data_IF_346157241936
#
_entry.id   IF_346157241936
#
_cell.length_a   1.000
_cell.length_b   1.000
_cell.length_c   1.000
_cell.angle_alpha   90.00
_cell.angle_beta   90.00
_cell.angle_gamma   90.00
#
_symmetry.space_group_name_H-M   'P 1'
#
loop_
_entity.id
_entity.type
_entity.pdbx_description
1 polymer ?
#
# COMPACT_ATOMS: atom_id res chain seq x y z
N UNK A 1 4.23 33.89 -15.96
CA UNK A 1 4.67 33.19 -14.59
C UNK A 1 5.86 33.85 -13.83
N UNK A 2 5.81 33.64 -12.43
CA UNK A 2 6.78 34.13 -11.53
C UNK A 2 8.03 33.07 -11.96
N UNK A 3 8.23 32.01 -11.98
CA UNK A 3 9.58 31.32 -12.97
C UNK A 3 10.07 31.91 -13.89
N UNK A 4 9.71 32.87 -14.79
CA UNK A 4 9.83 33.61 -15.76
C UNK A 4 10.81 35.15 -15.56
N UNK A 5 10.44 35.46 -14.03
CA UNK A 5 11.68 36.15 -13.47
C UNK A 5 12.92 36.44 -13.55
N UNK A 6 13.75 37.06 -14.14
CA UNK A 6 15.31 36.75 -14.22
C UNK A 6 15.73 36.68 -12.64
N UNK A 7 15.01 37.55 -11.67
CA UNK A 7 15.20 37.41 -10.30
C UNK A 7 15.20 36.06 -9.65
N UNK A 8 13.72 35.94 -9.81
CA UNK A 8 13.51 34.44 -9.07
C UNK A 8 14.03 33.02 -9.89
N UNK A 9 14.88 33.47 -11.01
CA UNK A 9 15.55 32.48 -11.98
C UNK A 9 17.17 32.38 -11.26
N UNK A 10 17.73 33.37 -11.29
CA UNK A 10 18.59 33.97 -10.14
C UNK A 10 18.86 33.13 -9.03
N UNK A 11 17.45 33.62 -8.34
CA UNK A 11 17.63 33.05 -6.66
C UNK A 11 17.35 31.38 -6.53
N UNK A 12 16.93 30.77 -7.52
CA UNK A 12 16.97 29.62 -7.74
C UNK A 12 18.39 28.74 -8.16
N UNK A 13 18.65 29.56 -8.98
CA UNK A 13 20.38 28.27 -8.91
C UNK A 13 21.23 28.11 -8.29
N UNK A 14 21.11 28.97 -6.98
CA UNK A 14 21.62 28.40 -5.68
C UNK A 14 21.02 27.46 -4.74
N UNK A 15 19.92 26.79 -4.90
CA UNK A 15 19.19 26.28 -4.03
C UNK A 15 19.27 25.00 -3.79
N UNK A 16 19.32 23.88 -3.01
CA UNK A 16 20.46 22.68 -2.89
C UNK A 16 18.97 21.74 -3.40
N UNK A 17 18.14 22.02 -3.16
CA UNK A 17 16.63 21.27 -3.68
C UNK A 17 14.84 21.37 -4.29
N UNK A 18 15.22 21.61 -6.01
CA UNK A 18 14.06 22.27 -6.27
C UNK A 18 13.60 21.19 -7.26
N UNK A 19 12.09 20.87 -7.03
CA UNK A 19 11.61 20.42 -7.64
C UNK A 19 10.21 21.52 -8.71
N UNK A 20 10.42 21.64 -10.31
CA UNK A 20 10.11 21.79 -10.97
C UNK A 20 9.16 21.18 -11.62
N UNK A 21 7.76 22.05 -11.38
CA UNK A 21 6.91 21.02 -12.16
C UNK A 21 6.32 22.61 -13.47
N UNK A 22 6.73 21.22 -14.62
CA UNK A 22 6.55 22.34 -16.05
C UNK A 22 5.18 22.26 -16.85
N UNK A 23 4.90 23.44 -17.46
CA UNK A 23 3.56 23.58 -17.68
C UNK A 23 4.25 24.26 -19.52
N UNK A 24 3.08 23.77 -20.11
CA UNK A 24 3.38 24.12 -21.68
C UNK A 24 3.45 25.28 -22.00
N UNK A 25 3.74 26.48 -21.46
CA UNK A 25 2.78 28.06 -21.51
C UNK A 25 4.13 28.76 -20.50
N UNK A 26 4.79 27.95 -19.45
CA UNK A 26 5.49 27.87 -18.43
C UNK A 26 6.92 28.76 -18.75
N UNK A 27 7.74 28.97 -18.01
CA UNK A 27 9.19 28.98 -18.04
C UNK A 27 9.86 27.17 -18.24
N UNK A 28 10.93 27.55 -18.92
CA UNK A 28 11.97 26.26 -18.82
C UNK A 28 12.32 26.26 -17.76
N UNK A 29 12.46 24.67 -17.11
CA UNK A 29 13.25 24.76 -15.95
C UNK A 29 14.73 25.21 -15.79
N UNK A 30 15.48 25.73 -14.38
CA UNK A 30 16.50 26.46 -14.72
C UNK A 30 17.15 24.96 -14.27
N UNK A 31 18.82 24.96 -14.78
CA UNK A 31 19.88 23.81 -15.09
C UNK A 31 20.73 23.39 -13.27
N UNK A 32 20.68 22.35 -12.89
CA UNK A 32 21.13 21.93 -11.92
C UNK A 32 19.97 21.65 -10.91
N UNK A 33 18.26 21.56 -11.50
CA UNK A 33 17.20 21.37 -10.57
C UNK A 33 17.11 19.96 -9.95
N UNK A 34 16.98 19.38 -8.74
CA UNK A 34 16.52 17.72 -8.18
C UNK A 34 15.82 17.44 -9.11
N UNK A 35 14.52 17.47 -10.03
CA UNK A 35 13.86 16.80 -10.41
C UNK A 35 12.65 17.73 -11.01
N UNK A 36 12.61 17.47 -11.99
CA UNK A 36 11.27 18.20 -13.14
C UNK A 36 10.54 16.91 -13.69
N UNK A 37 9.17 17.20 -13.02
CA UNK A 37 7.45 16.00 -12.65
C UNK A 37 6.51 16.51 -14.03
N UNK A 38 7.30 16.64 -15.09
CA UNK A 38 6.18 16.23 -16.45
C UNK A 38 5.16 15.36 -16.23
N UNK A 39 3.63 15.57 -16.64
CA UNK A 39 2.71 14.82 -16.87
C UNK A 39 2.78 14.38 -18.44
N UNK A 40 2.33 12.87 -18.60
CA UNK A 40 2.61 11.95 -19.75
C UNK A 40 2.42 12.87 -20.59
N UNK A 41 1.33 14.32 -20.94
CA UNK A 41 1.31 14.89 -21.80
C UNK A 41 2.06 16.10 -22.09
N UNK A 42 2.72 16.74 -21.29
CA UNK A 42 3.70 17.54 -20.61
C UNK A 42 4.61 16.99 -21.40
N UNK A 43 5.62 15.95 -20.80
CA UNK A 43 6.58 15.32 -21.21
C UNK A 43 6.74 14.85 -22.87
N UNK A 44 5.21 14.41 -23.33
CA UNK A 44 5.72 14.27 -24.95
C UNK A 44 5.90 15.53 -25.57
N UNK A 45 4.76 16.96 -25.17
CA UNK A 45 5.06 17.91 -26.18
C UNK A 45 6.51 18.53 -25.50
N UNK A 46 6.78 18.48 -24.79
CA UNK A 46 8.13 18.80 -24.34
C UNK A 46 9.82 18.10 -25.06
N UNK A 47 9.45 16.60 -25.23
CA UNK A 47 10.14 15.76 -25.58
C UNK A 47 10.09 15.41 -27.22
N UNK A 48 8.99 15.38 -27.53
CA UNK A 48 8.86 15.32 -28.80
C UNK A 48 8.57 13.61 -29.12
N UNK A 49 8.51 12.83 -28.44
CA UNK A 49 8.81 11.57 -28.49
C UNK A 49 7.27 10.64 -27.84
N UNK A 50 6.67 10.46 -28.90
CA UNK A 50 5.56 9.55 -28.45
C UNK A 50 5.38 8.41 -27.46
N UNK A 51 4.89 7.84 -26.47
CA UNK A 51 4.95 7.13 -25.41
C UNK A 51 3.71 6.63 -25.18
N UNK A 52 3.16 5.39 -25.62
CA UNK A 52 2.11 4.70 -25.10
C UNK A 52 2.39 3.74 -23.71
N UNK A 53 3.50 3.34 -23.28
CA UNK A 53 3.77 2.75 -22.48
C UNK A 53 5.23 3.08 -21.36
N UNK A 54 5.35 2.43 -20.56
CA UNK A 54 6.37 2.81 -19.52
C UNK A 54 7.83 3.04 -20.02
N UNK A 55 8.28 2.62 -21.10
CA UNK A 55 9.11 2.53 -22.07
C UNK A 55 9.49 3.81 -22.13
N UNK A 56 8.33 3.91 -23.17
CA UNK A 56 8.10 5.43 -23.88
C UNK A 56 8.95 6.51 -22.75
N UNK A 57 7.91 6.77 -21.75
CA UNK A 57 7.75 7.56 -20.46
C UNK A 57 9.23 7.55 -20.19
N UNK A 58 10.34 6.31 -19.92
CA UNK A 58 11.79 6.31 -20.10
C UNK A 58 12.62 7.17 -21.01
N UNK A 59 12.22 6.95 -22.23
CA UNK A 59 12.93 7.43 -23.50
C UNK A 59 12.48 9.23 -23.13
N UNK A 60 11.06 9.58 -23.16
CA UNK A 60 11.39 10.99 -22.74
C UNK A 60 11.45 11.71 -21.68
N UNK A 61 11.97 11.26 -20.19
CA UNK A 61 12.52 11.01 -18.74
C UNK A 61 13.77 11.47 -19.58
N UNK A 62 14.81 10.42 -20.21
CA UNK A 62 16.12 10.88 -20.70
C UNK A 62 16.44 11.75 -21.84
N UNK A 63 15.70 12.50 -22.55
CA UNK A 63 15.41 13.11 -23.73
C UNK A 63 15.18 14.77 -22.89
N UNK A 64 14.39 14.45 -21.71
CA UNK A 64 14.01 15.77 -21.10
C UNK A 64 15.45 15.91 -20.11
N UNK A 65 15.72 15.21 -19.54
CA UNK A 65 17.17 15.20 -18.58
C UNK A 65 18.06 15.72 -19.35
N UNK A 66 17.99 15.15 -20.16
CA UNK A 66 19.51 16.17 -20.90
C UNK A 66 19.25 17.81 -21.85
N UNK A 67 18.15 17.62 -22.11
CA UNK A 67 17.24 18.81 -22.75
C UNK A 67 17.50 20.28 -21.65
N UNK A 68 16.95 19.58 -20.21
CA UNK A 68 16.64 20.85 -19.37
C UNK A 68 17.84 20.90 -18.00
N UNK A 69 18.97 19.56 -18.58
CA UNK A 69 20.15 19.48 -17.33
C UNK A 69 19.60 19.65 -15.91
N UNK A 70 18.85 18.79 -15.66
CA UNK A 70 18.01 18.58 -14.26
C UNK A 70 19.24 16.84 -14.06
N UNK A 71 18.83 16.85 -12.62
CA UNK A 71 19.50 16.36 -11.82
C UNK A 71 18.45 14.47 -12.38
N UNK A 72 17.12 14.93 -12.17
CA UNK A 72 16.30 13.87 -12.32
C UNK A 72 14.77 14.29 -13.31
N UNK A 73 14.49 13.66 -13.74
CA UNK A 73 13.26 13.75 -14.50
C UNK A 73 12.00 12.77 -13.96
N UNK A 74 11.17 13.10 -13.14
CA UNK A 74 9.95 11.60 -12.99
C UNK A 74 8.89 12.21 -13.75
N UNK A 75 8.27 11.24 -14.30
CA UNK A 75 7.16 11.50 -15.54
C UNK A 75 5.67 11.27 -14.54
N UNK A 76 5.22 12.17 -14.45
CA UNK A 76 3.84 11.37 -13.95
C UNK A 76 2.44 10.74 -15.03
N UNK A 77 2.52 9.48 -14.38
CA UNK A 77 1.64 8.63 -15.80
C UNK A 77 -0.14 8.51 -15.54
N UNK A 78 -0.85 9.20 -14.55
CA UNK A 78 -1.97 9.35 -14.02
C UNK A 78 -2.49 7.91 -13.06
N UNK A 79 -3.09 6.88 -13.13
CA UNK A 79 -3.40 5.12 -12.48
C UNK A 79 -2.31 4.54 -12.98
N UNK A 80 -1.23 4.60 -13.79
CA UNK A 80 0.03 4.07 -13.67
C UNK A 80 1.05 4.70 -13.15
N UNK A 81 1.04 5.47 -11.97
CA UNK A 81 2.24 5.86 -11.81
C UNK A 81 2.63 6.93 -11.76
N UNK A 82 4.25 6.24 -11.29
CA UNK A 82 5.35 8.02 -11.68
C UNK A 82 6.58 6.53 -12.49
N UNK A 83 7.40 7.49 -12.87
CA UNK A 83 8.66 6.98 -13.91
C UNK A 83 9.70 7.93 -13.56
N UNK A 84 10.78 7.62 -12.81
CA UNK A 84 11.59 8.84 -12.26
C UNK A 84 12.90 7.91 -13.45
N UNK A 85 13.91 9.19 -13.88
CA UNK A 85 14.65 8.69 -14.55
C UNK A 85 16.23 9.95 -14.28
N UNK A 86 17.18 9.57 -13.56
CA UNK A 86 18.27 10.23 -13.57
C UNK A 86 19.68 9.63 -14.76
N UNK A 87 20.75 10.39 -14.59
CA UNK A 87 21.60 9.97 -15.54
C UNK A 87 22.55 8.89 -15.35
N UNK A 88 22.78 8.28 -13.98
CA UNK A 88 23.54 7.34 -14.43
C UNK A 88 23.01 6.35 -13.25
N UNK A 89 21.32 6.46 -13.29
CA UNK A 89 20.81 5.13 -12.37
C UNK A 89 19.75 4.51 -13.17
N UNK A 90 19.28 3.24 -13.04
CA UNK A 90 18.03 2.24 -13.64
C UNK A 90 17.26 3.30 -13.29
N UNK A 91 16.37 3.23 -14.25
CA UNK A 91 14.88 3.83 -14.15
C UNK A 91 14.43 3.44 -12.93
N UNK A 92 13.38 3.65 -12.26
CA UNK A 92 12.71 3.62 -11.40
C UNK A 92 11.06 3.61 -11.57
N UNK A 93 10.44 2.70 -11.59
CA UNK A 93 8.51 2.97 -11.80
C UNK A 93 8.04 2.71 -10.41
N UNK A 94 7.43 3.62 -9.92
CA UNK A 94 6.74 3.78 -8.34
C UNK A 94 5.04 3.74 -9.71
N UNK A 95 4.48 2.17 -9.26
CA UNK A 95 3.03 2.21 -9.25
C UNK A 95 2.16 2.84 -8.31
N UNK A 96 1.18 3.27 -8.72
CA UNK A 96 -0.17 4.07 -8.29
C UNK A 96 -0.93 2.87 -7.30
N UNK A 97 -1.50 2.98 -6.54
CA UNK A 97 -2.05 2.10 -6.01
C UNK A 97 -3.36 1.89 -6.61
N UNK A 98 -4.49 0.95 -6.92
CA UNK A 98 -5.79 0.95 -7.65
C UNK A 98 -6.72 1.49 -6.45
N UNK A 99 -6.91 3.08 -7.11
CA UNK A 99 -7.93 3.73 -6.44
C UNK A 99 -9.46 3.93 -7.37
N UNK A 100 -10.40 4.09 -6.85
CA UNK A 100 -11.22 4.58 -7.91
C UNK A 100 -12.11 5.98 -7.70
N UNK A 101 -11.49 6.80 -8.62
CA UNK A 101 -11.16 7.99 -8.94
C UNK A 101 -12.31 8.51 -9.71
N UNK A 102 -12.60 9.49 -9.57
CA UNK A 102 -13.75 10.38 -10.41
C UNK A 102 -12.89 11.11 -11.12
N UNK A 103 -12.74 12.47 -10.39
CA UNK A 103 -11.42 13.50 -11.14
C UNK A 103 -10.04 13.83 -10.65
N UNK A 104 -9.09 13.64 -11.33
CA UNK A 104 -7.87 13.91 -10.90
C UNK A 104 -7.62 15.38 -10.86
N UNK A 105 -8.18 15.94 -11.12
CA UNK A 105 -8.06 17.69 -10.80
C UNK A 105 -6.62 17.69 -9.70
N UNK A 106 -5.71 18.08 -9.80
CA UNK A 106 -4.74 18.67 -8.33
C UNK A 106 -3.91 17.75 -8.22
N UNK A 107 -4.15 16.33 -8.86
CA UNK A 107 -3.09 14.81 -8.02
C UNK A 107 -1.44 15.20 -8.72
N UNK A 108 -1.57 16.16 -10.17
CA UNK A 108 0.14 16.27 -9.97
C UNK A 108 0.40 17.32 -9.39
N UNK A 109 -0.30 18.44 -8.88
CA UNK A 109 0.10 19.12 -8.11
C UNK A 109 0.60 18.73 -6.22
N UNK A 110 -0.43 17.62 -5.58
CA UNK A 110 -0.32 16.92 -4.68
C UNK A 110 0.71 15.62 -4.83
N UNK A 111 1.06 15.53 -6.02
CA UNK A 111 2.31 14.92 -6.16
C UNK A 111 3.69 15.37 -6.17
N UNK A 112 3.77 17.08 -6.89
CA UNK A 112 4.98 17.81 -6.69
C UNK A 112 5.58 18.16 -5.05
N UNK A 113 4.27 18.66 -4.54
CA UNK A 113 4.20 19.42 -2.87
C UNK A 113 4.46 18.33 -2.14
N UNK A 114 3.98 16.76 -1.93
CA UNK A 114 4.32 15.44 -1.76
C UNK A 114 6.03 15.11 -1.88
N UNK A 115 6.47 15.30 -3.20
CA UNK A 115 8.02 15.30 -3.81
C UNK A 115 8.53 16.50 -3.10
N UNK A 116 8.89 17.66 -2.70
CA UNK A 116 9.27 18.40 -2.43
C UNK A 116 9.09 18.23 -0.92
N UNK A 117 8.14 18.15 -0.03
CA UNK A 117 8.16 17.65 1.26
C UNK A 117 9.34 16.39 1.97
N UNK A 118 8.99 15.37 0.63
CA UNK A 118 10.03 14.78 1.18
C UNK A 118 11.29 14.75 1.18
N UNK A 119 11.73 15.09 0.06
CA UNK A 119 12.80 15.73 -0.28
C UNK A 119 13.70 16.58 0.90
N UNK A 120 12.68 17.86 1.40
CA UNK A 120 12.94 18.34 2.56
C UNK A 120 12.91 17.82 3.79
N UNK A 121 12.56 16.51 3.67
CA UNK A 121 13.01 15.71 4.98
C UNK A 121 14.40 15.02 5.22
N UNK A 122 14.72 15.13 3.97
CA UNK A 122 16.21 14.06 3.67
C UNK A 122 15.95 12.59 3.02
N UNK A 123 15.33 12.82 2.71
CA UNK A 123 14.97 11.45 1.63
C UNK A 123 15.72 11.29 0.91
N UNK A 124 15.92 10.07 -0.11
CA UNK A 124 17.03 10.22 -1.49
C UNK A 124 15.30 10.46 -2.16
N UNK A 125 15.48 10.40 -3.58
CA UNK A 125 14.91 10.34 -4.53
C UNK A 125 14.04 9.81 -5.12
N UNK A 126 14.65 8.72 -5.09
CA UNK A 126 13.40 7.18 -5.72
C UNK A 126 12.36 6.75 -4.26
N UNK A 127 12.82 6.91 -2.89
CA UNK A 127 11.99 6.99 -1.84
C UNK A 127 10.86 7.93 -1.47
N UNK A 128 11.54 9.19 -2.27
CA UNK A 128 10.59 10.63 -2.35
C UNK A 128 9.55 10.43 -3.16
N UNK A 129 9.82 9.66 -4.27
CA UNK A 129 8.88 9.82 -5.91
C UNK A 129 7.46 8.48 -4.99
N UNK A 130 8.35 7.61 -3.99
CA UNK A 130 7.16 6.54 -3.88
C UNK A 130 6.55 7.10 -3.22
N UNK A 131 6.48 8.38 -1.90
CA UNK A 131 6.06 9.15 -0.83
C UNK A 131 4.89 9.75 -1.88
N UNK A 132 5.80 10.36 -2.47
CA UNK A 132 4.75 11.68 -3.69
C UNK A 132 3.82 10.78 -4.52
N UNK A 133 3.75 9.74 -5.10
CA UNK A 133 2.59 8.75 -5.45
C UNK A 133 1.76 8.62 -4.86
N UNK A 134 1.57 7.78 -3.47
CA UNK A 134 1.21 7.64 -2.25
C UNK A 134 0.49 8.97 -1.99
N UNK A 135 0.65 10.11 -1.75
CA UNK A 135 0.29 11.25 -1.56
C UNK A 135 -0.40 11.80 -2.57
N UNK A 136 -0.21 11.56 -3.66
CA UNK A 136 -1.28 11.89 -4.96
C UNK A 136 -2.29 10.81 -5.28
N UNK A 137 -2.44 9.32 -4.67
CA UNK A 137 -3.12 8.51 -4.00
C UNK A 137 -4.42 9.07 -3.51
N UNK A 138 -3.58 9.41 -1.80
CA UNK A 138 -3.85 9.37 -1.21
C UNK A 138 -5.01 11.29 -1.07
N UNK A 139 -4.22 12.05 -1.73
CA UNK A 139 -5.18 13.16 -2.18
C UNK A 139 -6.52 13.06 -3.08
N UNK A 140 -6.52 12.26 -3.95
CA UNK A 140 -7.71 11.86 -4.78
C UNK A 140 -9.19 10.62 -4.08
N UNK A 141 -8.44 10.33 -2.73
CA UNK A 141 -9.02 9.41 -2.11
C UNK A 141 -9.80 9.88 -1.13
N UNK A 142 -9.36 11.39 -0.74
CA UNK A 142 -10.05 12.35 -0.22
C UNK A 142 -10.76 12.94 -1.18
N UNK A 143 -11.29 12.61 -2.31
CA UNK A 143 -12.30 13.49 -3.12
C UNK A 143 -11.39 14.37 -4.21
N UNK A 144 -10.26 14.69 -4.19
CA UNK A 144 -9.32 15.64 -4.62
C UNK A 144 -9.54 17.27 -4.70
N UNK A 145 -10.06 18.28 -5.27
CA UNK A 145 -10.44 19.17 -5.01
C UNK A 145 -11.86 19.58 -4.49
N UNK A 146 -12.69 18.64 -4.73
CA UNK A 146 -14.16 18.54 -4.00
C UNK A 146 -14.09 18.41 -3.10
N UNK A 147 -13.15 17.13 -2.68
CA UNK A 147 -13.06 16.91 -0.66
C UNK A 147 -12.38 18.40 -0.31
N UNK A 148 -11.95 19.25 -0.63
CA UNK A 148 -11.23 20.08 0.26
C UNK A 148 -12.35 21.28 0.61
N UNK A 149 -13.58 21.25 -0.18
CA UNK A 149 -14.64 21.86 0.04
C UNK A 149 -16.23 21.62 1.16
N UNK A 150 -15.86 20.30 0.51
CA UNK A 150 -16.81 19.43 2.08
C UNK A 150 -16.19 18.40 2.63
N UNK A 151 -16.24 18.40 3.84
CA UNK A 151 -15.31 16.93 4.53
C UNK A 151 -15.92 15.87 3.85
N UNK A 152 -15.74 14.88 3.15
CA UNK A 152 -16.11 13.79 2.76
C UNK A 152 -16.86 13.23 3.59
N UNK A 153 -18.28 12.43 3.51
CA UNK A 153 -18.79 11.93 4.51
C UNK A 153 -17.83 10.41 4.50
N UNK A 154 -17.52 10.15 6.01
CA UNK A 154 -16.82 9.10 6.39
C UNK A 154 -16.48 8.04 5.31
N UNK A 155 -15.98 7.25 4.51
CA UNK A 155 -16.05 6.35 3.51
C UNK A 155 -16.63 4.77 4.31
N UNK A 156 -17.54 4.68 4.10
CA UNK A 156 -17.72 3.37 4.64
C UNK A 156 -16.43 2.72 4.59
N UNK A 157 -16.20 1.65 5.91
CA UNK A 157 -14.98 0.99 6.45
C UNK A 157 -15.24 -0.27 4.59
N UNK A 158 -14.24 -0.66 4.30
CA UNK A 158 -14.08 -1.20 2.83
C UNK A 158 -15.35 -2.42 3.25
N UNK A 159 -14.90 -3.09 4.36
CA UNK A 159 -15.79 -4.28 4.41
C UNK A 159 -17.34 -4.66 4.64
N UNK A 160 -17.52 -2.93 5.16
CA UNK A 160 -18.85 -2.37 5.34
C UNK A 160 -19.23 -2.79 3.62
N UNK A 161 -18.67 -1.89 2.49
CA UNK A 161 -19.20 -1.75 1.22
C UNK A 161 -19.56 -2.95 0.44
N UNK A 162 -18.19 -3.46 0.62
CA UNK A 162 -18.49 -5.20 0.25
C UNK A 162 -19.32 -5.39 0.15
N UNK A 163 -19.77 -5.93 1.83
CA UNK A 163 -21.01 -6.99 2.35
C UNK A 163 -22.60 -6.09 1.77
N UNK A 164 -22.74 -4.79 1.63
CA UNK A 164 -23.71 -4.26 1.15
C UNK A 164 -23.95 -4.63 0.07
N UNK A 165 -22.98 -4.44 -1.52
CA UNK A 165 -23.06 -4.15 -2.28
C UNK A 165 -23.12 -6.52 -2.89
N UNK A 166 -22.53 -7.01 -1.98
CA UNK A 166 -22.92 -8.36 -2.23
C UNK A 166 -24.09 -8.95 -1.69
N UNK A 167 -24.84 -8.15 -0.77
CA UNK A 167 -26.37 -8.37 -0.02
C UNK A 167 -26.76 -7.98 -1.11
N UNK A 168 -26.99 -6.81 -1.98
CA UNK A 168 -27.58 -6.18 -2.85
C UNK A 168 -28.35 -7.09 -3.87
N UNK A 169 -27.21 -7.94 -4.33
CA UNK A 169 -27.29 -9.03 -5.36
C UNK A 169 -27.94 -11.13 -5.03
N UNK A 170 -28.07 -10.34 -3.54
CA UNK A 170 -28.60 -11.82 -3.11
C UNK A 170 -27.21 -12.87 -2.69
N UNK A 171 -26.17 -12.15 -2.33
CA UNK A 171 -24.94 -13.28 -2.46
C UNK A 171 -24.60 -13.27 -0.62
N UNK A 172 -23.86 -14.34 -0.66
CA UNK A 172 -23.35 -14.90 0.92
C UNK A 172 -22.43 -14.65 1.25
N UNK A 173 -22.34 -13.47 2.41
CA UNK A 173 -21.08 -13.14 2.94
C UNK A 173 -19.77 -14.17 3.70
N UNK A 174 -18.91 -14.27 3.69
CA UNK A 174 -17.98 -15.15 4.83
C UNK A 174 -17.04 -13.73 5.26
N UNK A 175 -16.96 -14.26 6.43
CA UNK A 175 -15.50 -13.82 7.22
C UNK A 175 -14.94 -14.84 7.79
N UNK A 176 -13.35 -14.53 7.88
CA UNK A 176 -12.47 -15.54 8.24
C UNK A 176 -11.57 -14.34 9.51
N UNK A 177 -11.73 -15.11 10.51
CA UNK A 177 -10.93 -14.47 11.67
C UNK A 177 -9.16 -14.87 11.69
N UNK A 178 -8.20 -13.99 12.16
CA UNK A 178 -7.04 -14.48 12.30
C UNK A 178 -5.57 -13.28 12.69
N UNK A 179 -5.01 -13.23 12.92
CA UNK A 179 -3.76 -12.77 13.19
C UNK A 179 -2.75 -12.40 11.83
N UNK A 180 -2.44 -13.75 11.24
CA UNK A 180 -1.86 -13.46 10.27
C UNK A 180 -0.59 -12.85 10.05
N UNK A 181 0.49 -13.14 10.69
CA UNK A 181 1.19 -12.43 11.24
C UNK A 181 2.43 -12.79 10.19
N UNK A 182 2.96 -13.69 10.19
CA UNK A 182 3.74 -14.41 8.57
C UNK A 182 2.67 -14.74 8.01
N UNK A 183 2.57 -14.51 6.74
CA UNK A 183 1.56 -15.32 5.51
C UNK A 183 2.24 -16.53 5.32
N UNK A 184 1.85 -17.98 4.97
CA UNK A 184 2.35 -18.91 4.50
C UNK A 184 1.25 -20.06 3.56
N UNK A 185 1.51 -20.67 2.96
CA UNK A 185 0.63 -21.43 2.24
C UNK A 185 -0.16 -21.97 3.07
N UNK A 186 -0.32 -22.69 3.97
CA UNK A 186 -1.46 -22.90 5.18
C UNK A 186 -2.73 -21.85 5.51
N UNK A 187 -2.22 -20.76 5.38
CA UNK A 187 -3.15 -19.26 5.23
C UNK A 187 -3.70 -19.09 4.04
N UNK A 188 -3.03 -19.26 2.96
CA UNK A 188 -3.87 -18.73 1.61
C UNK A 188 -4.71 -19.99 1.46
N UNK A 189 -4.33 -21.34 1.57
CA UNK A 189 -5.33 -22.63 1.47
C UNK A 189 -6.51 -22.31 2.47
N UNK A 190 -6.48 -21.69 3.68
CA UNK A 190 -7.49 -21.29 4.56
C UNK A 190 -8.46 -19.96 3.87
N UNK A 191 -7.76 -18.96 3.71
CA UNK A 191 -8.51 -17.90 2.71
C UNK A 191 -9.28 -18.23 1.39
N UNK A 192 -8.67 -19.36 0.93
CA UNK A 192 -9.34 -19.90 -0.68
C UNK A 192 -10.30 -21.00 -0.23
N UNK A 193 -10.43 -21.77 0.97
CA UNK A 193 -11.49 -22.37 1.15
C UNK A 193 -12.79 -21.61 2.11
N UNK A 194 -12.57 -20.19 2.44
CA UNK A 194 -13.15 -19.85 3.04
C UNK A 194 -13.78 -18.46 2.04
N UNK A 195 -13.35 -18.28 1.23
CA UNK A 195 -13.77 -17.91 -0.05
C UNK A 195 -14.64 -18.43 -0.70
N UNK A 196 -14.35 -19.76 -0.97
CA UNK A 196 -15.42 -20.90 -1.65
C UNK A 196 -16.67 -20.99 -1.09
N UNK A 197 -16.52 -20.68 0.01
CA UNK A 197 -18.21 -21.02 0.98
C UNK A 197 -19.34 -19.29 0.57
N UNK A 198 -18.70 -18.90 -0.05
CA UNK A 198 -19.72 -17.52 -0.40
C UNK A 198 -19.31 -16.70 -1.59
N UNK A 199 -19.82 -15.48 -1.80
CA UNK A 199 -19.72 -14.75 -2.52
C UNK A 199 -18.76 -13.48 -2.23
N UNK A 200 -18.15 -13.34 -1.45
CA UNK A 200 -17.29 -13.13 -1.12
C UNK A 200 -16.73 -13.34 0.15
N UNK A 201 -15.14 -12.76 1.01
CA UNK A 201 -14.22 -12.80 1.71
C UNK A 201 -14.12 -11.33 2.14
N UNK A 202 -14.60 -10.89 3.99
CA UNK A 202 -14.30 -10.47 4.53
C UNK A 202 -13.01 -10.92 5.86
N UNK A 203 -11.78 -10.61 5.76
CA UNK A 203 -10.67 -10.87 6.89
C UNK A 203 -11.19 -9.90 8.07
N UNK A 204 -11.10 -10.36 9.05
CA UNK A 204 -11.24 -10.14 10.33
C UNK A 204 -9.92 -10.20 10.71
N UNK A 205 -8.68 -8.76 10.83
CA UNK A 205 -7.37 -9.01 11.49
C UNK A 205 -7.19 -8.64 12.73
N UNK A 206 -6.44 -9.21 13.62
CA UNK A 206 -6.16 -8.71 14.69
C UNK A 206 -5.58 -7.64 15.06
N UNK A 207 -5.27 -6.53 15.85
CA UNK A 207 -4.31 -5.52 15.85
C UNK A 207 -2.89 -5.82 15.84
N UNK A 208 -2.15 -4.90 16.23
CA UNK A 208 -1.08 -5.41 16.79
C UNK A 208 -1.15 -5.54 18.59
N UNK A 209 -1.52 -4.90 19.03
CA UNK A 209 -2.21 -4.67 20.79
C UNK A 209 -3.01 -6.31 20.62
N UNK A 210 -4.15 -6.49 19.81
CA UNK A 210 -4.79 -7.53 20.32
C UNK A 210 -3.65 -9.18 19.93
N UNK A 211 -2.95 -8.96 19.10
CA UNK A 211 -1.60 -9.93 18.87
C UNK A 211 -0.65 -9.94 19.81
N UNK A 212 -0.17 -8.95 20.51
CA UNK A 212 1.13 -9.33 21.53
C UNK A 212 -0.25 -9.70 22.66
N UNK A 213 -1.29 -9.47 23.01
CA UNK A 213 -2.19 -10.02 23.92
C UNK A 213 -2.31 -11.59 23.93
N UNK A 214 -2.55 -11.88 22.76
CA UNK A 214 -3.06 -13.22 22.47
C UNK A 214 -1.50 -14.16 22.40
N UNK A 215 -0.50 -13.72 21.67
CA UNK A 215 0.56 -14.56 21.33
C UNK A 215 2.13 -13.84 22.05
N UNK A 216 2.07 -12.92 23.05
CA UNK A 216 3.08 -12.72 24.24
C UNK A 216 4.08 -11.73 23.20
N UNK A 217 5.04 -11.19 24.19
CA UNK A 217 6.27 -10.38 23.84
C UNK A 217 7.04 -10.42 22.49
N UNK A 218 7.20 -9.44 21.37
CA UNK A 218 7.85 -9.84 20.18
C UNK A 218 6.80 -10.00 18.94
N UNK A 219 5.72 -10.40 19.15
CA UNK A 219 4.27 -10.58 18.50
C UNK A 219 3.55 -9.46 18.12
N UNK A 220 3.12 -9.32 17.15
CA UNK A 220 3.29 -9.52 15.60
C UNK A 220 4.84 -8.89 15.18
N UNK A 221 5.62 -10.13 14.55
CA UNK A 221 6.49 -9.81 13.51
C UNK A 221 6.34 -8.09 12.37
N UNK A 222 5.16 -8.53 11.84
CA UNK A 222 4.44 -7.89 10.77
C UNK A 222 3.72 -6.89 11.34
N UNK A 223 3.26 -5.58 11.03
CA UNK A 223 2.39 -4.45 11.53
C UNK A 223 0.95 -4.97 11.29
N UNK A 224 0.28 -4.27 11.84
CA UNK A 224 -1.19 -4.58 11.23
C UNK A 224 -1.54 -4.19 10.03
N UNK A 225 -0.77 -2.81 9.58
CA UNK A 225 -0.77 -2.24 7.83
C UNK A 225 -0.31 -3.11 7.25
N UNK A 226 0.53 -3.48 7.69
CA UNK A 226 1.46 -4.52 5.97
C UNK A 226 0.66 -5.72 6.00
N UNK A 227 0.28 -6.14 7.35
CA UNK A 227 -0.12 -7.62 7.15
C UNK A 227 -1.88 -7.28 6.55
N UNK A 228 -2.51 -6.09 6.70
CA UNK A 228 -3.73 -5.91 6.01
C UNK A 228 -3.06 -5.84 4.30
N UNK A 229 -1.93 -5.25 4.05
CA UNK A 229 -1.61 -4.17 2.76
C UNK A 229 -1.60 -5.91 1.89
N UNK A 230 -0.71 -6.79 2.29
CA UNK A 230 -0.52 -8.26 1.69
C UNK A 230 -2.00 -9.34 2.09
N UNK A 231 -2.34 -9.31 2.72
CA UNK A 231 -3.96 -10.28 2.47
C UNK A 231 -4.70 -9.70 1.72
N UNK A 232 -4.59 -7.61 1.40
CA UNK A 232 -5.87 -7.29 0.79
C UNK A 232 -5.46 -7.42 -1.00
N UNK A 233 -4.19 -7.98 -1.34
CA UNK A 233 -3.56 -8.54 -2.58
C UNK A 233 -3.64 -9.74 -3.02
N UNK A 234 -4.42 -10.54 -2.04
CA UNK A 234 -4.61 -11.80 -2.12
C UNK A 234 -6.08 -12.05 -3.16
N UNK A 235 -5.74 -12.46 -4.32
CA UNK A 235 -7.12 -12.26 -5.18
C UNK A 235 -8.42 -13.61 -4.63
N UNK A 236 -8.37 -13.71 -3.41
CA UNK A 236 -9.30 -14.96 -2.27
C UNK A 236 -10.07 -13.59 -1.56
N UNK A 237 -9.35 -11.99 -1.01
CA UNK A 237 -9.63 -10.97 -0.15
C UNK A 237 -10.49 -10.68 -0.82
N UNK A 238 -11.64 -10.04 -0.36
CA UNK A 238 -12.39 -8.58 -0.93
C UNK A 238 -11.99 -7.45 -0.09
N UNK A 239 -12.22 -7.77 1.52
CA UNK A 239 -11.93 -6.95 2.25
C UNK A 239 -11.07 -6.98 3.35
N UNK A 240 -10.50 -6.19 4.48
CA UNK A 240 -9.55 -6.60 5.39
C UNK A 240 -10.19 -5.63 6.37
N UNK A 241 -10.95 -5.88 7.70
CA UNK A 241 -11.14 -5.17 8.63
C UNK A 241 -10.06 -5.36 9.79
N UNK A 242 -9.52 -4.08 10.22
CA UNK A 242 -8.53 -4.34 11.58
C UNK A 242 -9.96 -4.18 12.94
N UNK A 243 -9.30 -5.31 14.06
CA UNK A 243 -9.99 -5.29 15.14
C UNK A 243 -9.38 -5.15 16.44
N UNK A 244 -9.17 -4.50 17.22
CA UNK A 244 -8.34 -4.58 18.60
C UNK A 244 -9.57 -5.53 19.80
N UNK A 245 -10.35 -5.84 19.92
CA UNK A 245 -10.83 -6.88 21.02
C UNK A 245 -10.44 -8.75 21.07
N UNK A 246 -10.06 -9.18 22.09
CA UNK A 246 -9.75 -10.27 22.06
C UNK A 246 -10.66 -11.11 20.67
N UNK A 247 -11.83 -10.81 20.57
CA UNK A 247 -12.38 -11.86 19.11
C UNK A 247 -13.12 -10.69 18.64
N UNK A 248 -13.48 -10.65 17.35
CA UNK A 248 -14.31 -9.77 16.51
C UNK A 248 -15.97 -9.87 16.98
N UNK A 249 -16.44 -9.56 17.91
CA UNK A 249 -17.47 -9.29 18.22
C UNK A 249 -18.15 -8.65 17.81
N UNK A 250 -17.66 -6.87 17.57
CA UNK A 250 -18.09 -5.90 16.98
C UNK A 250 -18.27 -6.07 15.40
N UNK A 251 -17.42 -6.37 14.68
CA UNK A 251 -17.19 -6.56 13.42
C UNK A 251 -18.48 -7.61 12.94
N UNK A 252 -18.73 -9.00 13.90
CA UNK A 252 -19.31 -10.06 14.09
C UNK A 252 -21.06 -9.17 13.90
N UNK A 253 -21.21 -8.29 14.89
CA UNK A 253 -22.71 -7.43 15.52
C UNK A 253 -22.82 -6.31 14.08
N UNK A 254 -22.01 -5.99 13.15
CA UNK A 254 -21.78 -5.03 12.39
C UNK A 254 -22.11 -5.33 10.75
N UNK A 255 -21.30 -6.41 10.34
CA UNK A 255 -21.38 -6.91 9.03
C UNK A 255 -22.08 -8.10 9.15
N UNK A 256 -22.46 -9.26 10.37
CA UNK A 256 -23.39 -10.15 10.13
C UNK A 256 -23.04 -11.03 8.47
N UNK A 257 -22.06 -11.56 8.88
CA UNK A 257 -21.49 -12.68 7.91
C UNK A 257 -22.44 -13.69 7.89
N UNK A 258 -22.92 -14.35 6.76
CA UNK A 258 -23.76 -15.86 6.60
C UNK A 258 -22.87 -16.43 7.50
N UNK A 259 -21.63 -16.98 7.22
CA UNK A 259 -20.93 -17.60 7.34
C UNK A 259 -19.51 -16.77 8.33
N UNK A 260 -19.02 -17.80 9.16
CA UNK A 260 -17.52 -17.33 9.80
C UNK A 260 -16.79 -18.76 10.32
N UNK A 261 -15.83 -18.52 9.34
CA UNK A 261 -14.60 -19.38 8.96
C UNK A 261 -13.87 -19.64 10.49
N UNK A 262 -13.34 -20.29 10.62
CA UNK A 262 -12.00 -20.26 11.67
C UNK A 262 -11.06 -21.31 11.23
N UNK A 263 -10.18 -21.09 10.99
CA UNK A 263 -9.31 -22.34 10.64
C UNK A 263 -8.83 -23.07 12.32
N UNK A 264 -8.40 -24.54 11.92
CA UNK A 264 -8.35 -25.33 13.33
C UNK A 264 -8.69 -26.69 13.14
N UNK A 265 -8.04 -27.44 14.07
CA UNK A 265 -8.43 -29.18 14.18
C UNK A 265 -9.36 -29.38 14.46
N UNK A 266 -10.78 -30.06 13.99
CA UNK A 266 -11.71 -30.73 14.23
C UNK A 266 -12.72 -31.17 15.93
N UNK A 267 -11.16 -31.10 16.42
CA UNK A 267 -11.19 -32.16 17.94
C UNK A 267 -11.69 -31.42 19.11
N UNK A 268 -11.02 -30.27 19.23
CA UNK A 268 -11.37 -29.42 20.80
C UNK A 268 -12.04 -28.24 20.68
N UNK A 269 -12.80 -27.95 19.86
CA UNK A 269 -12.76 -25.89 19.94
C UNK A 269 -14.01 -25.40 20.24
N UNK A 270 -14.27 -25.43 21.95
CA UNK A 270 -15.15 -24.06 21.83
C UNK A 270 -15.13 -22.50 20.79
N UNK A 271 -15.43 -22.37 20.16
CA UNK A 271 -15.30 -21.18 18.97
C UNK A 271 -15.83 -20.18 20.08
N UNK A 272 -15.34 -18.75 20.69
CA UNK A 272 -16.42 -18.45 21.41
C UNK A 272 -16.88 -17.25 20.60
N UNK A 273 -16.65 -17.04 19.38
CA UNK A 273 -17.51 -16.47 18.35
C UNK A 273 -18.90 -16.75 17.98
N UNK A 274 -19.28 -18.18 18.50
CA UNK A 274 -20.47 -19.25 17.98
C UNK A 274 -21.18 -18.17 17.85
N UNK A 275 -21.67 -18.15 19.21
CA UNK A 275 -22.94 -17.93 19.88
C UNK A 275 -23.45 -16.45 19.28
N UNK A 276 -22.38 -14.99 18.86
CA UNK A 276 -23.00 -14.57 18.54
C UNK A 276 -23.01 -14.21 17.17
N UNK A 277 -22.94 -15.38 16.05
CA UNK A 277 -22.60 -15.67 14.74
C UNK A 277 -24.32 -15.88 14.73
N UNK A 278 -24.76 -17.20 15.46
CA UNK A 278 -25.41 -17.54 15.48
C UNK A 278 -26.87 -16.86 16.31
N UNK A 279 -26.60 -15.70 17.01
CA UNK A 279 -27.89 -15.09 17.54
C UNK A 279 -28.22 -14.00 16.43
N UNK A 280 -27.84 -13.94 14.92
CA UNK A 280 -28.30 -13.37 13.93
C UNK A 280 -28.56 -14.08 12.88
N UNK A 281 -28.71 -15.37 12.82
CA UNK A 281 -28.53 -16.43 12.17
C UNK A 281 -28.10 -17.27 11.21
N UNK A 282 -26.12 -16.46 11.55
CA UNK A 282 -25.35 -16.84 10.56
C UNK A 282 -24.86 -18.77 10.86
N UNK A 283 -23.89 -18.77 10.28
CA UNK A 283 -22.95 -20.21 10.51
C UNK A 283 -21.77 -19.82 10.79
N UNK A 284 -21.53 -20.98 12.00
CA UNK A 284 -19.49 -21.30 11.67
C UNK A 284 -19.24 -22.78 11.01
N UNK A 285 -18.38 -22.23 10.53
CA UNK A 285 -17.26 -23.63 10.05
C UNK A 285 -16.11 -23.04 10.43
N UNK A 286 -15.62 -24.44 10.59
CA UNK A 286 -14.20 -24.68 11.03
C UNK A 286 -13.63 -25.59 9.80
N UNK A 287 -12.35 -24.58 8.73
CA UNK A 287 -12.01 -25.07 7.90
C UNK A 287 -10.46 -25.68 8.35
N UNK A 288 -10.24 -26.78 7.81
CA UNK A 288 -9.14 -27.65 7.82
C UNK A 288 -7.84 -26.99 7.63
N UNK A 289 -6.55 -26.91 8.60
CA UNK A 289 -5.36 -26.24 8.36
C UNK A 289 -4.46 -27.37 7.67
N UNK A 290 -3.50 -26.56 7.02
CA UNK A 290 -2.30 -27.41 6.57
C UNK A 290 -1.63 -28.37 7.42
N UNK A 291 -1.45 -29.43 7.76
CA UNK A 291 -0.32 -29.74 8.57
C UNK A 291 1.01 -29.17 8.34
N UNK A 292 1.57 -29.03 9.44
CA UNK A 292 2.88 -28.40 9.61
C UNK A 292 3.35 -26.79 9.21
N UNK A 293 2.54 -26.06 8.76
CA UNK A 293 2.48 -24.51 8.84
C UNK A 293 1.65 -24.08 9.96
N UNK A 294 3.07 -23.05 10.03
CA UNK A 294 2.59 -22.19 11.49
C UNK A 294 3.68 -21.10 11.55
N UNK A 295 3.06 -19.94 11.80
CA UNK A 295 3.60 -18.63 12.12
C UNK A 295 5.19 -19.05 13.49
N UNK A 296 4.22 -19.67 14.36
CA UNK A 296 5.13 -19.80 15.44
C UNK A 296 6.57 -20.78 15.23
N UNK A 297 6.25 -21.86 14.02
CA UNK A 297 7.48 -22.56 13.66
C UNK A 297 8.61 -22.22 13.16
N UNK A 298 7.80 -21.09 12.09
CA UNK A 298 9.23 -19.62 11.38
C UNK A 298 9.77 -19.30 12.15
N UNK A 299 9.16 -18.43 13.05
CA UNK A 299 9.71 -17.57 14.20
C UNK A 299 10.60 -18.01 14.93
N UNK A 300 10.58 -19.50 15.24
CA UNK A 300 11.46 -20.38 15.89
C UNK A 300 12.60 -21.11 15.51
N UNK A 301 12.27 -21.12 13.80
CA UNK A 301 13.34 -21.93 13.26
C UNK A 301 14.54 -20.26 12.88
N UNK A 302 13.70 -19.33 12.45
CA UNK A 302 14.38 -18.34 12.23
C UNK A 302 15.62 -17.95 13.76
N UNK A 303 14.73 -17.78 14.51
CA UNK A 303 15.62 -17.44 15.50
C UNK A 303 16.74 -19.01 16.51
N UNK A 304 16.58 -20.19 15.73
CA UNK A 304 17.61 -21.11 15.97
C UNK A 304 18.74 -20.86 14.92
N UNK A 305 18.03 -20.11 13.50
CA UNK A 305 19.39 -20.28 12.89
C UNK A 305 20.22 -18.78 12.97
N UNK A 306 19.62 -17.82 13.94
CA UNK A 306 20.65 -16.70 14.27
C UNK A 306 21.40 -17.27 15.03
N UNK A 307 21.36 -18.01 15.82
CA UNK A 307 21.62 -18.40 17.59
C UNK A 307 23.41 -19.22 16.99
N UNK A 308 22.68 -20.16 15.95
CA UNK A 308 24.14 -20.78 15.50
C UNK A 308 25.30 -19.95 14.68
N UNK A 309 24.92 -19.01 13.90
CA UNK A 309 25.52 -17.84 13.56
C UNK A 309 26.23 -17.31 14.45
N UNK A 310 25.82 -16.48 15.25
CA UNK A 310 26.38 -15.82 16.42
C UNK A 310 27.64 -16.56 17.19
N UNK A 311 27.15 -18.15 17.04
CA UNK A 311 28.15 -18.96 17.77
C UNK A 311 29.34 -19.57 16.86
N UNK A 312 29.03 -19.26 15.59
CA UNK A 312 30.16 -19.65 14.58
C UNK A 312 30.88 -17.95 14.82
N UNK A 313 30.53 -17.25 14.66
CA UNK A 313 31.35 -15.55 14.62
C UNK A 313 32.07 -15.88 15.97
N UNK A 314 31.56 -16.21 17.16
CA UNK A 314 32.24 -15.79 18.36
C UNK A 314 33.60 -16.94 18.62
N UNK A 315 33.73 -17.80 17.72
CA UNK A 315 34.12 -19.22 17.48
C UNK A 315 35.86 -18.46 17.05
N UNK A 316 35.52 -17.74 15.62
CA UNK A 316 36.57 -17.38 15.02
C UNK A 316 37.21 -16.09 15.52
N UNK A 317 36.52 -15.65 16.80
CA UNK A 317 37.19 -14.53 16.62
C UNK A 317 37.65 -14.93 18.04
N UNK A 318 38.28 -15.35 18.82
CA UNK A 318 39.19 -16.47 19.91
C UNK A 318 40.22 -15.94 19.14
N UNK A 319 41.06 -15.72 19.51
CA UNK A 319 42.61 -15.67 19.04
C UNK A 319 43.54 -17.05 20.23
N UNK A 320 44.29 -17.66 19.69
CA UNK A 320 45.08 -18.85 19.84
C UNK A 320 45.58 -18.39 20.95
#
# INVERSE_FOLDING_TARGET
GVSGRAAVRWALQDQPRIVWDPHPRGAVPVPGVTTVTPNAAEAAHFSEVAADHVTGAIRQGHELLRRWRATSVTVTRGAAGAVLVNADGTPLVAPAPSIATGDSCGAGDAFAAGLASSLATGRDISEAVCEAVAAAASYLQRGGVGGMTDPPAEPLPDGQRVVEEVRARGGRVVMAGGCFDLLHAGHISYLEAARALGDCLVVALNSDDSVRALKGQGRPVVTAQDRARVLKALSCVDAVEVFDEPTPHRLLSALRPDIFAKGGDYHSTTIPEADAVRAYGGEVVVLPTLAGRSSTRLVNAARAGARSHSQEEQCRTQPA
#
